data_IF_576734247074
#
_entry.id   IF_576734247074
#
_cell.length_a   1.000
_cell.length_b   1.000
_cell.length_c   1.000
_cell.angle_alpha   90.00
_cell.angle_beta   90.00
_cell.angle_gamma   90.00
#
_symmetry.space_group_name_H-M   'P 1'
#
loop_
_entity.id
_entity.type
_entity.pdbx_description
1 polymer ?
#
# COMPACT_ATOMS: atom_id res chain seq x y z
N UNK A 1 11.51 -17.74 -2.55
CA UNK A 1 11.71 -16.25 -3.28
C UNK A 1 10.17 -16.04 -2.15
N UNK A 2 10.00 -15.05 -1.42
CA UNK A 2 8.60 -15.16 -0.65
C UNK A 2 7.53 -13.58 -1.09
N UNK A 3 8.03 -13.00 -2.02
CA UNK A 3 6.73 -12.11 -3.24
C UNK A 3 8.36 -11.22 -4.17
N UNK A 4 7.31 -11.73 -5.34
CA UNK A 4 7.95 -10.91 -6.47
C UNK A 4 7.58 -9.48 -7.12
N UNK A 5 6.58 -9.00 -6.57
CA UNK A 5 5.78 -7.69 -6.56
C UNK A 5 4.52 -7.98 -5.82
N UNK A 6 4.13 -6.64 -5.37
CA UNK A 6 2.95 -6.32 -4.74
C UNK A 6 1.99 -5.70 -5.61
N UNK A 7 0.90 -5.91 -5.25
CA UNK A 7 -0.11 -5.01 -6.21
C UNK A 7 -1.06 -4.60 -4.99
N UNK A 8 -1.05 -2.95 -5.05
CA UNK A 8 -2.32 -2.42 -4.40
C UNK A 8 -3.62 -2.47 -5.25
N UNK A 9 -4.15 -2.73 -4.49
CA UNK A 9 -5.73 -2.96 -5.24
C UNK A 9 -6.37 -1.52 -4.92
N UNK A 10 -6.92 -0.85 -6.16
CA UNK A 10 -7.79 0.64 -6.34
C UNK A 10 -8.81 0.05 -5.67
N UNK A 11 -9.58 0.58 -4.24
CA UNK A 11 -10.73 0.10 -3.75
C UNK A 11 -10.75 1.38 -2.29
N UNK A 12 -11.91 1.92 -2.02
CA UNK A 12 -13.04 2.15 -0.83
C UNK A 12 -11.75 1.90 0.49
N UNK A 13 -11.01 2.01 0.67
CA UNK A 13 -9.83 2.23 1.87
C UNK A 13 -10.09 2.63 2.84
N UNK A 14 -10.97 2.42 3.40
CA UNK A 14 -11.80 3.52 5.07
C UNK A 14 -12.89 4.12 4.48
N UNK A 15 -13.81 3.37 3.17
CA UNK A 15 -14.59 4.32 3.08
C UNK A 15 -15.01 5.67 2.65
N UNK A 16 -13.84 5.81 1.92
CA UNK A 16 -14.07 7.33 1.57
C UNK A 16 -14.21 8.69 1.95
N UNK A 17 -14.14 8.16 3.56
CA UNK A 17 -14.43 9.36 4.27
C UNK A 17 -14.35 10.93 4.33
N UNK A 18 -13.06 11.03 3.35
CA UNK A 18 -12.32 12.70 3.12
C UNK A 18 -11.94 12.36 1.86
N UNK A 19 -11.30 11.87 1.12
CA UNK A 19 -10.57 11.52 -0.50
C UNK A 19 -10.57 10.01 -0.10
N UNK A 20 -10.93 9.38 -1.50
CA UNK A 20 -10.39 7.54 -1.77
C UNK A 20 -8.92 7.54 -1.66
N UNK A 21 -8.37 6.73 -0.45
CA UNK A 21 -6.84 6.76 -0.42
C UNK A 21 -6.01 7.69 1.05
N UNK A 22 -7.04 8.26 1.01
CA UNK A 22 -6.26 9.70 2.37
C UNK A 22 -6.18 8.79 3.51
N UNK A 23 -6.91 7.73 3.99
CA UNK A 23 -6.67 7.14 5.20
C UNK A 23 -5.85 5.90 4.85
N UNK A 24 -5.80 5.40 3.53
CA UNK A 24 -4.61 4.58 3.32
C UNK A 24 -3.22 4.78 3.79
N UNK A 25 -2.91 5.76 3.75
CA UNK A 25 -1.49 6.49 3.97
C UNK A 25 -1.11 5.79 5.80
N UNK A 26 -2.35 5.90 6.38
CA UNK A 26 -2.14 5.23 8.03
C UNK A 26 -2.40 3.80 8.15
N UNK A 27 -2.58 3.30 7.24
CA UNK A 27 -2.34 2.30 7.59
C UNK A 27 -0.99 0.91 7.76
N UNK A 28 -0.77 0.24 9.14
CA UNK A 28 0.42 -0.25 9.74
C UNK A 28 0.70 -0.82 8.36
N UNK A 29 0.20 -1.24 7.21
CA UNK A 29 0.57 -1.54 5.76
C UNK A 29 1.41 -1.57 5.09
N UNK A 30 1.71 0.55 5.68
CA UNK A 30 2.10 1.59 4.20
C UNK A 30 3.84 0.93 4.95
N UNK A 31 4.04 0.88 6.35
CA UNK A 31 5.31 0.69 6.96
C UNK A 31 6.25 -0.31 6.36
N UNK A 32 5.33 -1.52 5.59
CA UNK A 32 5.87 -2.52 5.01
C UNK A 32 5.91 -2.34 3.73
N UNK A 33 5.03 -1.87 3.06
CA UNK A 33 5.14 -1.28 1.78
C UNK A 33 6.51 -0.10 1.69
N UNK A 34 6.43 0.45 2.35
CA UNK A 34 7.77 1.42 2.49
C UNK A 34 9.00 0.83 2.38
N UNK A 35 9.14 -0.26 3.20
CA UNK A 35 10.68 -0.83 2.96
C UNK A 35 10.90 -1.58 2.14
N UNK A 36 9.45 -2.17 1.39
CA UNK A 36 9.68 -3.30 0.22
C UNK A 36 10.60 -2.72 -0.91
N UNK A 37 9.46 -1.04 -1.16
CA UNK A 37 9.92 -0.13 -2.08
C UNK A 37 11.74 0.14 -2.08
N UNK A 38 11.75 0.27 -0.61
CA UNK A 38 13.30 0.63 -0.18
C UNK A 38 14.78 -0.74 -0.81
N UNK A 39 13.95 -1.42 -0.25
CA UNK A 39 14.97 -3.08 -1.29
C UNK A 39 14.40 -3.00 -2.38
N UNK A 40 13.85 -2.47 -3.25
CA UNK A 40 14.18 -2.45 -5.08
C UNK A 40 12.57 -3.22 -5.51
N UNK A 41 11.56 -3.39 -4.81
CA UNK A 41 10.55 -4.13 -4.91
C UNK A 41 9.74 -3.21 -5.17
N UNK A 42 9.33 -4.16 -6.48
CA UNK A 42 8.03 -3.48 -7.73
C UNK A 42 6.72 -3.35 -7.16
N UNK A 43 6.21 -2.01 -6.48
CA UNK A 43 4.94 -1.89 -6.36
C UNK A 43 3.77 -1.41 -7.62
N UNK A 44 2.82 -1.91 -7.77
CA UNK A 44 1.99 -0.99 -8.79
C UNK A 44 0.81 -1.26 -8.05
#
# INVERSE_FOLDING_TARGET
SRFDCVILPGGFSYGDYLRAGAIARFSPVMEAITEYVNTGGLVI
#
